data_IF_059705412900
#
_entry.id   IF_059705412900
#
_cell.length_a   1.000
_cell.length_b   1.000
_cell.length_c   1.000
_cell.angle_alpha   90.00
_cell.angle_beta   90.00
_cell.angle_gamma   90.00
#
_symmetry.space_group_name_H-M   'P 1'
#
loop_
_entity.id
_entity.type
_entity.pdbx_description
1 polymer ?
#
# COMPACT_ATOMS: atom_id res chain seq x y z
N UNK A 1 -27.54 18.77 -6.20
CA UNK A 1 -27.90 17.23 -6.00
C UNK A 1 -28.13 17.01 -4.61
N UNK A 2 -26.93 17.63 -4.04
CA UNK A 2 -27.02 16.99 -2.28
C UNK A 2 -28.22 17.64 -1.84
N UNK A 3 -28.54 19.19 -2.24
CA UNK A 3 -29.13 19.66 -0.82
C UNK A 3 -31.03 19.41 -0.93
N UNK A 4 -31.47 19.01 -2.40
CA UNK A 4 -32.32 18.04 -2.73
C UNK A 4 -32.46 16.98 -2.15
N UNK A 5 -31.82 16.14 -1.64
CA UNK A 5 -32.12 14.81 -0.33
C UNK A 5 -31.99 14.92 0.81
N UNK A 6 -31.02 15.78 1.09
CA UNK A 6 -31.01 15.83 2.70
C UNK A 6 -32.66 17.12 2.90
N UNK A 7 -33.18 18.12 2.14
CA UNK A 7 -34.46 18.55 2.68
C UNK A 7 -35.59 17.56 3.09
N UNK A 8 -36.17 16.48 2.80
CA UNK A 8 -36.91 15.79 3.48
C UNK A 8 -36.34 15.18 4.19
N UNK A 9 -35.11 14.38 4.90
CA UNK A 9 -34.98 14.14 5.57
C UNK A 9 -34.84 15.12 7.02
N UNK A 10 -34.47 16.36 6.72
CA UNK A 10 -34.48 17.52 7.84
C UNK A 10 -35.83 17.70 8.32
N UNK A 11 -36.61 17.89 7.42
CA UNK A 11 -37.91 18.05 7.58
C UNK A 11 -38.59 16.98 8.53
N UNK A 12 -38.29 15.71 8.23
CA UNK A 12 -38.67 14.45 8.70
C UNK A 12 -38.38 14.69 10.33
N UNK A 13 -36.82 15.14 10.43
CA UNK A 13 -36.30 14.78 11.86
C UNK A 13 -35.75 16.50 12.36
N UNK A 14 -36.97 17.35 12.36
CA UNK A 14 -37.05 18.82 12.71
C UNK A 14 -37.10 18.96 14.43
N UNK A 15 -38.06 18.29 14.48
CA UNK A 15 -38.13 17.92 15.79
C UNK A 15 -36.87 17.89 16.95
N UNK A 16 -36.70 16.29 16.37
CA UNK A 16 -35.86 15.93 17.28
C UNK A 16 -33.91 16.70 17.40
N UNK A 17 -33.94 17.17 16.20
CA UNK A 17 -33.15 18.12 15.66
C UNK A 17 -32.73 19.16 16.43
N UNK A 18 -34.50 19.71 16.86
CA UNK A 18 -34.01 20.97 17.68
C UNK A 18 -34.25 20.88 19.25
N UNK A 19 -34.72 19.30 19.13
CA UNK A 19 -34.33 19.03 20.92
C UNK A 19 -32.97 18.65 21.06
N UNK A 20 -32.51 18.20 20.50
CA UNK A 20 -30.75 17.60 20.70
C UNK A 20 -30.16 18.82 20.63
N UNK A 21 -30.57 19.83 19.95
CA UNK A 21 -29.69 21.01 20.07
C UNK A 21 -30.69 21.80 20.96
N UNK A 22 -31.38 21.88 21.99
CA UNK A 22 -31.87 22.68 23.25
C UNK A 22 -31.10 21.90 24.01
N UNK A 23 -30.91 20.40 24.29
CA UNK A 23 -30.11 19.99 25.22
C UNK A 23 -28.86 20.08 25.58
N UNK A 24 -28.66 20.37 26.51
CA UNK A 24 -27.34 20.68 27.23
C UNK A 24 -26.64 19.48 27.22
N UNK A 25 -26.75 18.46 27.52
CA UNK A 25 -26.12 17.02 27.56
C UNK A 25 -25.86 16.76 26.31
N UNK A 26 -26.28 17.07 25.11
CA UNK A 26 -26.37 16.18 24.11
C UNK A 26 -24.99 17.53 22.84
N UNK A 27 -25.07 18.08 23.47
CA UNK A 27 -23.69 19.26 22.82
C UNK A 27 -22.30 18.76 23.87
N UNK A 28 -22.31 18.69 25.42
CA UNK A 28 -21.79 18.19 26.16
C UNK A 28 -21.20 16.90 25.37
N UNK A 29 -22.29 15.85 24.71
CA UNK A 29 -21.69 14.58 24.92
C UNK A 29 -20.93 14.68 23.53
N UNK A 30 -21.50 15.36 22.01
CA UNK A 30 -20.64 15.38 21.03
C UNK A 30 -19.37 16.41 20.79
N UNK A 31 -19.27 17.74 22.12
CA UNK A 31 -17.91 18.01 22.70
C UNK A 31 -16.73 16.87 22.71
N UNK A 32 -17.45 16.13 23.95
CA UNK A 32 -16.60 15.27 24.28
C UNK A 32 -16.08 13.82 23.45
N UNK A 33 -17.32 13.51 22.57
CA UNK A 33 -16.83 12.25 21.36
C UNK A 33 -16.11 12.90 20.40
N UNK A 34 -16.23 14.18 20.13
CA UNK A 34 -15.22 15.04 19.16
C UNK A 34 -13.76 14.99 19.66
N UNK A 35 -13.60 15.61 21.17
CA UNK A 35 -12.28 15.84 21.70
C UNK A 35 -11.97 14.22 22.01
N UNK A 36 -12.43 13.16 22.33
CA UNK A 36 -11.72 12.21 22.49
C UNK A 36 -11.26 11.15 20.96
N UNK A 37 -12.15 12.05 19.84
CA UNK A 37 -11.53 11.53 18.52
C UNK A 37 -10.21 11.72 18.28
N UNK A 38 -10.64 13.04 18.68
CA UNK A 38 -9.13 14.26 18.26
C UNK A 38 -7.88 13.87 19.27
N UNK A 39 -8.21 13.29 20.18
CA UNK A 39 -7.44 13.13 21.41
C UNK A 39 -6.37 11.64 20.99
N UNK A 40 -7.74 10.58 20.24
CA UNK A 40 -7.42 9.35 19.72
C UNK A 40 -6.48 9.37 18.50
N UNK A 41 -7.19 10.50 17.55
CA UNK A 41 -6.43 10.43 16.54
C UNK A 41 -4.57 11.43 17.02
N UNK A 42 -4.65 12.36 17.93
CA UNK A 42 -3.45 12.48 18.08
C UNK A 42 -2.37 11.73 18.83
N UNK A 43 -2.82 10.57 19.68
CA UNK A 43 -1.81 10.13 20.53
C UNK A 43 -1.55 9.08 19.46
N UNK A 44 -2.69 8.53 18.72
CA UNK A 44 -1.99 7.70 17.57
C UNK A 44 -1.61 7.80 15.93
N UNK A 45 -1.44 9.60 16.44
CA UNK A 45 -0.39 9.64 15.60
C UNK A 45 1.46 9.56 15.34
N UNK A 46 1.98 9.56 16.32
CA UNK A 46 3.25 8.93 16.70
C UNK A 46 3.38 7.97 16.50
N UNK A 47 2.37 6.62 16.88
CA UNK A 47 2.27 5.41 16.69
C UNK A 47 2.52 5.36 15.20
N UNK A 48 1.72 5.72 14.24
CA UNK A 48 1.46 5.61 12.99
C UNK A 48 2.72 5.79 11.98
N UNK A 49 3.03 7.13 12.87
CA UNK A 49 4.66 7.43 11.94
C UNK A 49 5.27 6.32 12.45
N UNK A 50 5.51 5.63 13.34
CA UNK A 50 6.77 4.32 13.63
C UNK A 50 6.11 3.34 12.53
N UNK A 51 4.82 2.90 12.37
CA UNK A 51 4.53 1.86 11.48
C UNK A 51 4.79 1.94 10.04
N UNK A 52 4.42 3.40 9.60
CA UNK A 52 4.99 3.51 8.10
C UNK A 52 6.60 3.57 8.01
N UNK A 53 8.13 3.95 9.14
CA UNK A 53 8.73 3.95 8.65
C UNK A 53 9.78 2.39 7.76
N UNK A 54 9.42 1.56 8.22
CA UNK A 54 9.43 0.33 7.55
C UNK A 54 9.06 0.20 5.77
N UNK A 55 7.91 0.67 6.11
CA UNK A 55 7.22 0.67 4.39
C UNK A 55 8.03 1.55 3.89
N UNK A 56 8.56 2.96 4.13
CA UNK A 56 9.26 3.87 3.31
C UNK A 56 10.08 3.04 3.31
N UNK A 57 11.06 2.64 4.32
CA UNK A 57 12.47 1.70 3.97
C UNK A 57 12.49 0.76 2.80
N UNK A 58 11.59 -0.07 2.87
CA UNK A 58 11.29 -1.05 1.77
C UNK A 58 10.84 -0.15 0.22
N UNK A 59 10.16 0.50 0.14
CA UNK A 59 9.82 1.12 -0.85
C UNK A 59 11.21 1.75 -1.42
N UNK A 60 12.06 2.95 -0.45
CA UNK A 60 13.41 3.25 -0.68
C UNK A 60 14.18 2.58 -1.35
N UNK A 61 14.57 1.06 -0.85
CA UNK A 61 15.72 0.26 -1.69
C UNK A 61 15.28 -0.33 -2.54
N UNK A 62 13.45 -0.44 -2.85
CA UNK A 62 13.33 -1.42 -4.20
C UNK A 62 13.37 -0.14 -5.04
N UNK A 63 13.67 1.52 -4.75
CA UNK A 63 13.62 2.28 -5.72
C UNK A 63 15.38 2.05 -5.84
N UNK A 64 15.96 2.43 -5.12
CA UNK A 64 17.23 2.11 -5.14
C UNK A 64 18.14 1.31 -6.41
N UNK A 65 17.59 0.24 -5.61
CA UNK A 65 17.89 -1.34 -6.47
C UNK A 65 17.56 -1.09 -8.18
N UNK A 66 15.96 -0.28 -8.37
CA UNK A 66 15.45 -0.89 -9.45
C UNK A 66 16.48 0.71 -10.37
N UNK A 67 16.74 1.74 -9.96
CA UNK A 67 17.78 2.74 -10.68
C UNK A 67 18.98 2.37 -10.96
N UNK A 68 20.09 1.74 -9.83
CA UNK A 68 21.08 1.08 -9.91
C UNK A 68 20.78 0.11 -11.55
N UNK A 69 19.75 -0.76 -11.78
CA UNK A 69 19.86 -1.60 -12.79
C UNK A 69 19.21 -0.50 -13.96
N UNK A 70 18.28 0.83 -13.76
CA UNK A 70 17.86 1.22 -15.19
C UNK A 70 19.50 2.64 -15.60
N UNK A 71 20.30 2.65 -13.98
CA UNK A 71 21.51 2.77 -14.91
C UNK A 71 22.24 2.51 -15.73
N UNK A 72 22.29 0.80 -15.15
CA UNK A 72 23.26 -0.09 -15.81
C UNK A 72 22.78 -0.85 -17.19
N UNK A 73 21.52 -1.11 -17.33
CA UNK A 73 21.28 -1.21 -18.20
C UNK A 73 20.64 -0.28 -19.29
N UNK A 74 20.40 1.13 -18.98
CA UNK A 74 20.30 2.36 -20.04
C UNK A 74 21.54 2.76 -20.30
N UNK A 75 22.61 2.68 -19.68
CA UNK A 75 24.01 2.88 -20.25
C UNK A 75 24.51 2.18 -21.30
N UNK A 76 23.66 0.49 -21.37
CA UNK A 76 24.08 -0.47 -22.07
C UNK A 76 23.16 -0.23 -23.76
N UNK A 77 21.95 0.38 -23.23
CA UNK A 77 20.96 0.26 -24.60
C UNK A 77 21.59 1.78 -25.21
N UNK A 78 21.88 3.10 -24.62
CA UNK A 78 22.47 4.02 -24.86
C UNK A 78 23.82 3.65 -25.92
N UNK A 79 25.19 3.08 -25.57
CA UNK A 79 25.80 2.60 -25.86
C UNK A 79 25.87 1.71 -27.38
N UNK A 80 24.69 1.14 -27.46
CA UNK A 80 24.34 0.51 -28.60
C UNK A 80 23.50 1.15 -29.75
N UNK A 81 22.67 1.96 -29.03
CA UNK A 81 22.27 2.86 -30.10
C UNK A 81 23.53 3.97 -30.78
N UNK A 82 24.41 4.32 -29.96
CA UNK A 82 25.85 4.85 -30.53
C UNK A 82 26.06 4.23 -31.49
N UNK A 83 26.65 2.67 -31.81
CA UNK A 83 27.74 1.97 -32.49
C UNK A 83 26.44 1.60 -33.77
N UNK A 84 25.47 2.24 -34.08
CA UNK A 84 24.35 0.88 -35.31
C UNK A 84 23.93 0.03 -35.07
N UNK A 85 24.01 -0.55 -33.45
CA UNK A 85 23.60 -1.96 -33.68
C UNK A 85 21.99 -2.31 -33.39
N UNK A 86 21.87 -3.37 -33.84
CA UNK A 86 20.58 -4.03 -33.45
C UNK A 86 20.44 -3.93 -31.91
N UNK A 87 19.56 -3.20 -31.15
CA UNK A 87 18.87 -2.92 -29.77
C UNK A 87 18.85 -4.73 -29.45
N UNK A 88 19.30 -4.86 -28.35
CA UNK A 88 19.46 -6.16 -27.75
C UNK A 88 18.26 -6.12 -26.62
N UNK A 89 16.90 -7.23 -26.99
CA UNK A 89 16.03 -6.57 -26.56
C UNK A 89 15.89 -7.09 -25.17
N UNK A 90 16.70 -8.12 -24.44
CA UNK A 90 16.99 -8.49 -23.19
C UNK A 90 17.52 -7.33 -22.39
N UNK A 91 18.55 -6.50 -23.04
CA UNK A 91 18.51 -4.80 -21.94
C UNK A 91 17.43 -3.75 -21.83
N UNK A 92 16.25 -3.66 -23.08
CA UNK A 92 15.19 -2.99 -23.16
C UNK A 92 14.28 -3.57 -22.05
N UNK A 93 14.36 -4.97 -22.28
CA UNK A 93 12.91 -5.55 -20.86
C UNK A 93 13.58 -5.37 -19.64
N UNK A 94 14.85 -5.31 -19.22
CA UNK A 94 15.06 -5.23 -17.82
C UNK A 94 15.54 -3.59 -17.69
N UNK A 95 15.27 -2.60 -18.80
CA UNK A 95 15.29 -1.06 -18.26
C UNK A 95 13.75 -0.65 -18.24
N UNK A 96 12.89 -1.41 -19.04
CA UNK A 96 11.21 -1.02 -18.88
C UNK A 96 10.70 -1.65 -17.68
N UNK A 97 11.21 -2.46 -16.74
CA UNK A 97 10.65 -3.07 -15.43
C UNK A 97 11.70 -2.65 -14.67
N UNK A 98 12.52 -2.00 -14.82
CA UNK A 98 13.68 -1.12 -13.30
C UNK A 98 12.78 0.21 -13.71
N UNK A 99 12.87 0.43 -14.71
CA UNK A 99 11.90 2.01 -14.71
C UNK A 99 10.58 2.01 -14.07
N UNK A 100 9.70 1.15 -14.48
CA UNK A 100 8.16 1.03 -13.52
C UNK A 100 8.06 0.26 -12.92
N UNK A 101 9.28 -0.26 -11.92
CA UNK A 101 9.52 -0.55 -10.46
C UNK A 101 9.97 0.87 -9.92
N UNK A 102 10.64 1.66 -10.09
CA UNK A 102 11.14 2.97 -9.85
C UNK A 102 9.58 4.05 -9.22
N UNK A 103 9.29 4.37 -10.85
CA UNK A 103 7.81 4.95 -10.69
C UNK A 103 7.17 4.54 -9.65
N UNK A 104 6.80 3.29 -9.88
CA UNK A 104 5.87 2.68 -8.78
C UNK A 104 6.24 2.74 -7.43
N UNK A 105 7.55 2.86 -6.94
CA UNK A 105 8.22 2.62 -5.61
C UNK A 105 7.70 4.14 -4.96
N UNK A 106 8.23 4.80 -6.14
CA UNK A 106 7.84 6.86 -5.80
C UNK A 106 6.57 6.74 -5.59
N UNK A 107 5.55 6.71 -6.36
CA UNK A 107 4.02 6.86 -6.20
C UNK A 107 3.78 5.88 -5.05
N UNK A 108 4.24 4.60 -4.69
CA UNK A 108 3.83 3.87 -3.41
C UNK A 108 4.35 5.13 -2.28
N UNK A 109 5.50 4.98 -2.12
CA UNK A 109 6.18 6.39 -0.94
C UNK A 109 5.36 6.90 -0.78
N UNK A 110 5.20 8.03 -1.85
CA UNK A 110 4.56 9.37 -1.92
C UNK A 110 2.70 9.20 -1.54
N UNK A 111 1.93 8.01 -1.72
CA UNK A 111 0.93 7.98 -1.56
C UNK A 111 0.96 7.26 0.19
N UNK A 112 1.96 6.96 1.05
CA UNK A 112 1.76 6.46 2.89
C UNK A 112 2.13 7.73 3.16
N UNK A 113 1.80 8.93 3.78
CA UNK A 113 1.73 9.43 4.23
C UNK A 113 0.43 10.51 4.37
N UNK A 114 -0.12 10.35 3.15
CA UNK A 114 -1.37 11.02 2.57
C UNK A 114 -2.73 10.45 2.81
N UNK A 115 -2.19 9.33 3.42
CA UNK A 115 -3.66 8.08 4.22
C UNK A 115 -5.05 8.25 2.71
N UNK A 116 -4.37 8.30 1.60
CA UNK A 116 -5.50 8.22 0.14
C UNK A 116 -5.48 6.94 -0.22
N UNK A 117 -4.92 5.78 0.98
CA UNK A 117 -5.48 4.46 0.67
C UNK A 117 -6.37 4.44 1.93
N UNK A 118 -7.20 5.20 2.09
CA UNK A 118 -8.31 5.03 3.29
C UNK A 118 -9.13 4.72 2.10
N UNK A 119 -10.17 4.16 2.66
CA UNK A 119 -11.38 3.57 2.41
C UNK A 119 -12.07 3.32 1.14
N UNK A 120 -11.65 3.34 -0.18
CA UNK A 120 -11.98 3.42 -1.68
C UNK A 120 -11.43 2.27 -2.58
N UNK A 121 -9.97 2.85 -2.85
CA UNK A 121 -9.40 1.69 -3.56
C UNK A 121 -8.45 0.71 -2.48
N UNK A 122 -9.65 -0.61 -2.73
CA UNK A 122 -9.11 -1.87 -1.57
C UNK A 122 -7.56 -1.96 -1.70
N UNK A 123 -7.39 -2.02 -0.45
CA UNK A 123 -5.89 -2.67 -0.19
C UNK A 123 -5.18 -3.60 -1.02
N UNK A 124 -6.36 -4.46 -1.44
CA UNK A 124 -6.44 -5.78 -2.83
C UNK A 124 -5.58 -5.52 -3.92
N UNK A 125 -6.20 -4.39 -4.42
CA UNK A 125 -5.04 -3.61 -5.78
C UNK A 125 -3.72 -3.47 -5.20
N UNK A 126 -3.04 -3.20 -4.25
CA UNK A 126 -1.79 -3.15 -4.05
C UNK A 126 -0.94 -4.18 -4.20
N UNK A 127 -1.08 -5.26 -3.44
CA UNK A 127 -0.95 -6.51 -3.27
C UNK A 127 -0.21 -7.29 -4.41
N UNK A 128 -1.27 -7.45 -5.71
CA UNK A 128 -1.79 -7.91 -6.79
C UNK A 128 -0.13 -6.94 -7.41
N UNK A 129 -0.52 -5.71 -7.54
CA UNK A 129 0.64 -4.59 -8.30
C UNK A 129 1.62 -5.58 -7.72
N UNK A 130 2.15 -5.22 -6.45
CA UNK A 130 3.67 -6.01 -6.21
C UNK A 130 3.91 -7.09 -6.39
N UNK A 131 3.01 -7.99 -7.06
CA UNK A 131 3.43 -9.51 -6.91
C UNK A 131 3.49 -9.28 -8.68
N UNK A 132 2.75 -8.82 -8.88
CA UNK A 132 3.37 -8.60 -10.77
C UNK A 132 4.79 -7.51 -10.98
N UNK A 133 5.14 -7.02 -10.61
CA UNK A 133 6.55 -6.49 -10.28
C UNK A 133 7.27 -7.77 -9.49
N UNK A 134 7.00 -8.24 -8.77
CA UNK A 134 7.62 -9.72 -8.66
C UNK A 134 8.08 -10.30 -9.95
N UNK A 135 6.83 -10.58 -10.74
CA UNK A 135 7.28 -11.87 -11.41
C UNK A 135 7.64 -11.10 -12.77
N UNK A 136 7.52 -9.91 -12.49
CA UNK A 136 8.74 -9.18 -14.12
C UNK A 136 9.69 -9.26 -13.64
N UNK A 137 10.19 -8.94 -12.25
CA UNK A 137 12.02 -9.19 -11.76
C UNK A 137 11.86 -10.56 -11.84
N UNK A 138 11.54 -11.81 -11.61
CA UNK A 138 11.64 -12.86 -12.03
C UNK A 138 11.88 -13.19 -13.25
N UNK A 139 11.34 -12.77 -14.17
CA UNK A 139 11.71 -13.09 -15.73
C UNK A 139 12.57 -12.34 -16.04
N UNK A 140 13.10 -10.88 -16.01
CA UNK A 140 14.50 -10.53 -15.73
C UNK A 140 15.65 -11.07 -14.95
N UNK A 141 15.53 -12.00 -14.34
CA UNK A 141 16.39 -12.22 -13.14
C UNK A 141 16.54 -14.05 -14.56
N UNK A 142 15.39 -14.75 -14.84
CA UNK A 142 15.79 -15.63 -15.50
C UNK A 142 16.50 -15.62 -17.29
N UNK A 143 16.31 -14.28 -17.51
CA UNK A 143 16.83 -13.71 -18.65
C UNK A 143 18.48 -13.58 -18.53
N UNK A 144 18.30 -12.87 -17.54
CA UNK A 144 19.72 -12.71 -17.29
C UNK A 144 20.85 -13.91 -16.68
N UNK A 145 20.34 -14.34 -15.59
CA UNK A 145 20.70 -15.23 -15.16
C UNK A 145 20.91 -16.60 -16.03
N UNK A 146 20.11 -16.37 -17.18
CA UNK A 146 20.27 -17.68 -18.34
C UNK A 146 21.75 -17.43 -18.84
N UNK A 147 22.31 -16.18 -19.34
CA UNK A 147 22.89 -15.59 -19.91
C UNK A 147 24.25 -15.26 -19.16
N UNK A 148 23.95 -15.17 -17.84
CA UNK A 148 25.60 -14.84 -17.00
C UNK A 148 25.81 -15.80 -15.96
N UNK A 149 24.87 -16.80 -15.74
CA UNK A 149 25.45 -17.42 -14.31
C UNK A 149 26.24 -18.36 -15.06
N UNK A 150 26.33 -18.99 -16.16
CA UNK A 150 27.18 -20.03 -16.65
C UNK A 150 28.27 -19.39 -17.24
N UNK A 151 28.42 -18.28 -17.85
CA UNK A 151 29.65 -17.85 -18.31
C UNK A 151 30.86 -17.41 -17.71
N UNK A 152 31.95 -17.78 -18.16
CA UNK A 152 33.43 -17.35 -17.23
C UNK A 152 33.15 -15.51 -17.27
N UNK A 153 34.00 -15.33 -16.66
CA UNK A 153 34.11 -14.22 -15.91
C UNK A 153 35.16 -13.18 -16.65
N UNK A 154 35.65 -13.76 -17.72
CA UNK A 154 36.69 -12.90 -18.41
C UNK A 154 35.86 -12.94 -20.04
N UNK A 155 35.25 -13.29 -20.49
CA UNK A 155 34.30 -13.48 -21.79
C UNK A 155 33.60 -12.39 -21.59
N UNK A 156 33.70 -11.00 -22.34
CA UNK A 156 32.47 -10.29 -22.66
C UNK A 156 31.85 -10.60 -23.00
N UNK A 157 30.52 -9.75 -23.11
CA UNK A 157 29.28 -9.98 -23.55
C UNK A 157 29.07 -8.69 -24.09
N UNK A 158 28.60 -8.63 -25.13
CA UNK A 158 28.35 -7.36 -25.69
C UNK A 158 28.62 -6.03 -25.33
N UNK A 159 30.51 -5.92 -24.92
CA UNK A 159 31.06 -4.80 -24.52
C UNK A 159 30.66 -4.69 -23.11
N UNK A 160 30.18 -5.73 -22.19
CA UNK A 160 29.95 -5.33 -20.65
C UNK A 160 30.89 -6.29 -20.37
N UNK A 161 31.44 -5.89 -18.94
CA UNK A 161 31.81 -7.37 -18.30
C UNK A 161 31.23 -8.01 -17.46
N UNK A 162 31.40 -9.53 -17.44
CA UNK A 162 30.46 -10.66 -17.18
C UNK A 162 30.57 -10.34 -15.80
N UNK A 163 31.52 -9.84 -14.93
CA UNK A 163 31.49 -10.28 -13.52
C UNK A 163 30.33 -8.71 -12.71
N UNK A 164 29.97 -7.62 -13.30
CA UNK A 164 29.19 -6.84 -13.73
C UNK A 164 27.81 -7.11 -13.50
N UNK A 165 27.87 -8.19 -14.28
CA UNK A 165 26.37 -8.66 -14.75
C UNK A 165 26.23 -9.51 -13.87
N UNK A 166 26.94 -10.48 -13.28
CA UNK A 166 26.58 -11.49 -12.24
C UNK A 166 26.23 -10.81 -10.89
N UNK A 167 26.91 -9.47 -10.79
CA UNK A 167 26.35 -8.31 -9.84
C UNK A 167 25.02 -8.18 -9.97
N UNK A 168 24.78 -7.08 -10.92
CA UNK A 168 23.17 -7.38 -11.47
C UNK A 168 21.94 -8.23 -11.55
N UNK A 169 22.63 -9.80 -11.72
CA UNK A 169 21.49 -10.28 -11.84
C UNK A 169 21.14 -11.13 -10.49
N UNK A 170 22.03 -10.84 -9.15
CA UNK A 170 21.85 -10.37 -8.03
C UNK A 170 20.98 -9.67 -7.47
N UNK A 171 21.06 -8.48 -7.69
CA UNK A 171 20.58 -6.97 -7.46
C UNK A 171 19.04 -7.66 -8.12
N UNK A 172 18.76 -7.73 -9.17
CA UNK A 172 17.57 -8.36 -10.00
C UNK A 172 16.40 -9.12 -8.91
N UNK A 173 17.35 -10.52 -8.08
CA UNK A 173 16.54 -11.41 -7.36
C UNK A 173 16.66 -10.54 -6.18
N UNK A 174 17.44 -9.74 -5.24
CA UNK A 174 17.12 -9.03 -3.93
C UNK A 174 15.78 -7.94 -4.43
N UNK A 175 15.48 -7.33 -5.45
CA UNK A 175 14.70 -6.62 -5.76
C UNK A 175 13.18 -6.97 -5.87
N UNK A 176 13.46 -8.87 -6.90
CA UNK A 176 12.10 -9.35 -6.64
C UNK A 176 11.84 -9.93 -5.25
N UNK A 177 13.10 -10.47 -4.17
CA UNK A 177 12.45 -10.09 -3.01
C UNK A 177 11.52 -9.38 -2.43
N UNK A 178 12.22 -8.29 -2.72
CA UNK A 178 11.62 -7.20 -1.70
C UNK A 178 10.00 -7.24 -2.61
N UNK A 179 10.31 -7.08 -3.93
CA UNK A 179 8.63 -7.09 -4.47
C UNK A 179 7.49 -7.94 -3.75
N UNK A 180 7.84 -9.48 -3.15
CA UNK A 180 7.45 -10.17 -3.03
C UNK A 180 7.26 -10.00 -1.70
N UNK A 181 8.06 -9.74 -0.82
CA UNK A 181 7.67 -9.65 0.80
C UNK A 181 6.76 -8.77 0.65
N UNK A 182 6.50 -7.29 -0.08
CA UNK A 182 5.52 -6.02 -0.15
C UNK A 182 4.05 -6.79 -0.44
N UNK A 183 4.22 -7.85 -1.56
CA UNK A 183 3.11 -7.98 -1.93
C UNK A 183 2.87 -9.56 -1.12
N UNK A 184 3.56 -10.29 -0.03
CA UNK A 184 2.67 -11.24 0.61
C UNK A 184 2.42 -10.32 2.27
N UNK A 185 3.01 -9.38 2.18
CA UNK A 185 3.04 -8.53 3.57
C UNK A 185 1.39 -7.85 3.30
N UNK A 186 0.99 -7.24 1.92
CA UNK A 186 -0.16 -6.58 1.24
C UNK A 186 -1.50 -7.56 1.71
N UNK A 187 -1.07 -9.09 1.12
CA UNK A 187 -2.08 -10.07 0.99
C UNK A 187 -2.52 -10.13 2.04
N UNK A 188 -1.49 -10.68 3.22
CA UNK A 188 -1.88 -10.87 4.72
C UNK A 188 -2.67 -10.07 5.24
N UNK A 189 -2.00 -8.69 5.11
CA UNK A 189 -3.24 -7.64 5.88
C UNK A 189 -4.69 -7.81 5.39
N UNK A 190 -4.22 -7.92 4.18
CA UNK A 190 -6.20 -7.85 3.07
C UNK A 190 -6.92 -8.74 3.67
N UNK A 191 -6.18 -10.56 3.52
CA UNK A 191 -7.10 -11.34 4.08
C UNK A 191 -7.26 -12.16 4.85
N UNK A 192 -6.23 -11.87 6.36
CA UNK A 192 -5.78 -12.47 7.00
C UNK A 192 -6.70 -11.08 8.21
N UNK A 193 -6.35 -10.19 7.98
CA UNK A 193 -6.77 -8.59 8.71
C UNK A 193 -8.46 -8.86 9.10
N UNK A 194 -8.59 -8.98 7.66
CA UNK A 194 -10.06 -8.99 7.90
C UNK A 194 -10.77 -10.48 8.85
N UNK A 195 -10.39 -11.65 8.88
CA UNK A 195 -10.70 -12.50 9.69
C UNK A 195 -10.57 -12.40 10.77
N UNK A 196 -9.29 -11.75 11.30
CA UNK A 196 -9.08 -11.47 12.70
C UNK A 196 -9.90 -10.43 13.08
N UNK A 197 -10.41 -9.15 12.69
CA UNK A 197 -11.46 -8.38 13.11
C UNK A 197 -13.04 -8.90 12.79
N UNK A 198 -12.99 -9.73 12.35
CA UNK A 198 -14.51 -10.50 12.42
C UNK A 198 -14.48 -11.04 13.94
N UNK A 199 -13.63 -12.21 13.76
CA UNK A 199 -13.04 -13.29 15.27
C UNK A 199 -13.36 -12.26 16.11
N UNK A 200 -12.71 -11.25 16.13
CA UNK A 200 -12.82 -10.54 17.21
C UNK A 200 -14.20 -10.02 17.96
N UNK A 201 -14.80 -9.24 16.92
CA UNK A 201 -16.02 -9.05 16.91
C UNK A 201 -16.80 -9.76 17.69
N UNK A 202 -16.95 -11.36 17.29
CA UNK A 202 -17.56 -11.99 17.83
C UNK A 202 -17.17 -12.81 19.07
N UNK A 203 -16.38 -12.41 18.98
CA UNK A 203 -15.66 -13.38 20.84
C UNK A 203 -15.89 -11.75 21.72
N UNK A 204 -15.40 -10.46 21.38
CA UNK A 204 -16.28 -9.70 22.41
C UNK A 204 -17.66 -9.30 22.15
N UNK A 205 -18.40 -9.58 21.29
CA UNK A 205 -19.77 -9.86 21.54
C UNK A 205 -20.17 -10.87 22.12
N UNK A 206 -19.38 -11.90 22.51
CA UNK A 206 -19.82 -13.31 23.27
C UNK A 206 -19.26 -12.64 24.45
N UNK A 207 -17.96 -12.18 25.18
CA UNK A 207 -17.47 -11.84 26.23
C UNK A 207 -18.00 -10.61 26.84
N UNK A 208 -18.32 -9.24 26.59
CA UNK A 208 -19.19 -8.57 26.80
C UNK A 208 -20.53 -8.05 26.80
N UNK A 209 -21.65 -9.19 26.29
CA UNK A 209 -22.61 -9.22 26.59
C UNK A 209 -23.49 -8.31 24.90
N UNK A 210 -24.07 -8.58 24.33
CA UNK A 210 -25.04 -7.16 23.95
C UNK A 210 -25.59 -6.30 25.32
N UNK A 211 -24.76 -4.84 25.16
CA UNK A 211 -25.48 -3.87 25.73
C UNK A 211 -26.16 -3.56 24.51
N UNK A 212 -27.52 -4.39 24.08
CA UNK A 212 -28.79 -3.69 24.29
C UNK A 212 -28.49 -1.93 24.24
N UNK A 213 -29.33 -0.84 23.12
CA UNK A 213 -29.72 0.15 23.47
C UNK A 213 -30.65 -0.52 24.11
N UNK A 214 -30.88 0.23 25.11
CA UNK A 214 -31.97 0.49 25.98
C UNK A 214 -32.89 0.52 25.58
N UNK A 215 -34.04 -0.44 24.91
CA UNK A 215 -35.85 -0.02 24.78
C UNK A 215 -35.87 0.92 25.86
N UNK A 216 -36.43 2.19 25.36
CA UNK A 216 -37.15 3.19 25.89
C UNK A 216 -38.18 2.67 26.42
N UNK A 217 -38.89 1.82 27.25
CA UNK A 217 -40.05 1.65 28.39
C UNK A 217 -39.32 1.88 29.81
N UNK A 218 -39.92 3.00 30.05
CA UNK A 218 -40.74 3.29 30.77
C UNK A 218 -41.16 5.04 31.08
N UNK A 219 -42.33 5.18 30.09
CA UNK A 219 -43.11 6.07 30.81
C UNK A 219 -44.58 5.71 30.11
N UNK A 220 -45.41 5.21 30.37
CA UNK A 220 -46.36 4.13 30.48
C UNK A 220 -46.94 3.23 31.67
N UNK A 221 -47.59 3.50 32.57
CA UNK A 221 -48.54 2.91 33.69
C UNK A 221 -48.02 3.99 35.02
N UNK A 222 -49.01 4.54 35.56
CA UNK A 222 -50.59 4.68 35.72
C UNK A 222 -50.73 6.04 36.43
N UNK A 223 -51.96 6.36 36.14
CA UNK A 223 -53.71 6.03 36.24
C UNK A 223 -53.94 7.04 34.95
#
# INVERSE_FOLDING_TARGET
MAIAKLLPVLLKNKNTILEDGLDPRAHAQRGANTGISYGKKAATAPLKAWENIPRLVVRGLQFVLGLVIVGLYGHRVDKQHQEDGLHSPEWIYGLIVGALSCVTAVAFAAAAPFGTVSNKFKTARLFSWDLTLFLLWIIVFGIFGGIFLHRDNDDSYKGSSTAVEKGAVWLDLVNAIFWLISGVYGFIKTFLGGKVDTLGEKVTGKVFGQKEPRPNKEMYETV
#
